data_IF_089536935402
#
_entry.id   IF_089536935402
#
_cell.length_a   1.000
_cell.length_b   1.000
_cell.length_c   1.000
_cell.angle_alpha   90.00
_cell.angle_beta   90.00
_cell.angle_gamma   90.00
#
_symmetry.space_group_name_H-M   'P 1'
#
loop_
_entity.id
_entity.type
_entity.pdbx_description
1 polymer ?
#
# COMPACT_ATOMS: atom_id res chain seq x y z
N UNK A 1 -17.06 19.15 -1.92
CA UNK A 1 -17.16 17.93 -2.92
C UNK A 1 -17.29 16.46 -2.01
N UNK A 2 -17.90 16.32 -1.57
CA UNK A 2 -17.73 14.78 -0.74
C UNK A 2 -18.11 14.16 -1.92
N UNK A 3 -16.95 13.27 -1.98
CA UNK A 3 -17.31 11.79 -2.94
C UNK A 3 -18.25 10.82 -1.79
N UNK A 4 -19.86 10.39 -2.55
CA UNK A 4 -20.05 9.77 -1.99
C UNK A 4 -19.76 8.05 -2.17
N UNK A 5 -19.29 7.81 -0.77
CA UNK A 5 -18.76 6.37 -0.78
C UNK A 5 -20.33 5.74 -0.94
N UNK A 6 -20.08 4.83 -2.14
CA UNK A 6 -21.08 3.73 -2.62
C UNK A 6 -21.81 3.13 -1.42
N UNK A 7 -23.30 3.16 -1.79
CA UNK A 7 -23.80 2.61 -0.66
C UNK A 7 -23.05 1.22 -0.46
N UNK A 8 -23.28 0.76 1.20
CA UNK A 8 -22.76 -0.56 0.86
C UNK A 8 -23.89 -1.66 0.55
N UNK A 9 -23.37 -2.34 -1.34
CA UNK A 9 -24.14 -3.00 -1.81
C UNK A 9 -24.01 -4.07 -1.35
N UNK A 10 -25.59 -4.98 -0.78
CA UNK A 10 -26.07 -5.93 -0.35
C UNK A 10 -25.03 -6.96 -0.76
N UNK A 11 -24.79 -7.68 0.05
CA UNK A 11 -23.22 -8.71 -1.04
C UNK A 11 -23.74 -9.99 -1.83
N UNK A 12 -24.81 -10.29 -1.26
CA UNK A 12 -25.72 -11.68 -1.97
C UNK A 12 -26.24 -10.92 -3.48
N UNK A 13 -26.51 -9.57 -3.67
CA UNK A 13 -27.30 -8.76 -4.48
C UNK A 13 -25.69 -9.27 -5.89
N UNK A 14 -24.42 -8.60 -5.20
CA UNK A 14 -23.60 -8.72 -5.60
C UNK A 14 -23.33 -9.77 -6.34
N UNK A 15 -23.07 -10.52 -6.00
CA UNK A 15 -22.69 -11.60 -5.85
C UNK A 15 -23.72 -13.01 -7.14
N UNK A 16 -24.67 -12.28 -6.70
CA UNK A 16 -26.02 -12.67 -7.63
C UNK A 16 -25.99 -12.24 -8.95
N UNK A 17 -25.23 -10.88 -8.87
CA UNK A 17 -25.42 -10.09 -10.64
C UNK A 17 -24.05 -10.98 -11.36
N UNK A 18 -23.06 -10.99 -10.50
CA UNK A 18 -21.59 -11.59 -11.46
C UNK A 18 -22.41 -12.94 -11.44
N UNK A 19 -22.75 -13.89 -11.26
CA UNK A 19 -22.84 -15.06 -11.48
C UNK A 19 -24.33 -15.00 -12.58
N UNK A 20 -24.70 -14.20 -12.51
CA UNK A 20 -25.86 -13.95 -13.82
C UNK A 20 -24.78 -13.49 -14.76
N UNK A 21 -24.09 -12.07 -14.60
CA UNK A 21 -23.34 -12.24 -15.46
C UNK A 21 -22.65 -12.81 -16.64
N UNK A 22 -21.73 -13.78 -16.01
CA UNK A 22 -20.52 -14.82 -16.39
C UNK A 22 -22.35 -16.04 -17.01
N UNK A 23 -23.26 -16.00 -16.48
CA UNK A 23 -24.14 -17.15 -17.16
C UNK A 23 -24.61 -16.67 -18.01
N UNK A 24 -25.09 -15.43 -18.39
CA UNK A 24 -25.05 -14.70 -19.89
C UNK A 24 -24.51 -14.71 -20.14
N UNK A 25 -23.01 -14.21 -20.35
CA UNK A 25 -21.91 -14.30 -21.28
C UNK A 25 -21.70 -15.62 -22.29
N UNK A 26 -21.52 -16.59 -20.95
CA UNK A 26 -21.29 -18.22 -21.17
C UNK A 26 -22.34 -18.87 -21.86
N UNK A 27 -23.49 -18.70 -21.79
CA UNK A 27 -24.78 -19.75 -21.91
C UNK A 27 -24.74 -20.12 -23.29
N UNK A 28 -24.50 -19.28 -24.13
CA UNK A 28 -24.81 -19.03 -25.39
C UNK A 28 -23.51 -20.60 -26.20
N UNK A 29 -22.33 -19.95 -25.64
CA UNK A 29 -21.17 -21.00 -26.16
C UNK A 29 -21.39 -22.43 -25.32
N UNK A 30 -21.60 -22.53 -23.77
CA UNK A 30 -22.01 -24.06 -24.12
C UNK A 30 -23.18 -24.59 -24.58
N UNK A 31 -24.28 -24.08 -24.69
CA UNK A 31 -25.28 -24.81 -25.45
C UNK A 31 -24.62 -25.01 -27.14
N UNK A 32 -23.76 -23.66 -27.84
CA UNK A 32 -22.99 -24.56 -29.44
C UNK A 32 -22.11 -26.13 -28.70
N UNK A 33 -20.78 -25.78 -27.79
CA UNK A 33 -20.68 -26.67 -27.08
C UNK A 33 -21.25 -28.35 -27.36
N UNK A 34 -22.35 -28.16 -26.66
CA UNK A 34 -22.90 -29.26 -26.24
C UNK A 34 -23.62 -29.78 -27.57
N UNK A 35 -23.98 -28.82 -28.82
CA UNK A 35 -24.41 -28.90 -29.98
C UNK A 35 -23.37 -29.54 -31.34
N UNK A 36 -22.02 -29.90 -30.47
CA UNK A 36 -20.81 -30.47 -30.73
C UNK A 36 -20.11 -29.70 -31.47
N UNK A 37 -20.24 -27.98 -31.51
CA UNK A 37 -19.24 -27.23 -32.16
C UNK A 37 -18.10 -26.66 -31.42
N UNK A 38 -17.16 -27.29 -32.11
CA UNK A 38 -15.83 -26.79 -31.61
C UNK A 38 -15.25 -25.39 -31.28
N UNK A 39 -15.66 -24.89 -32.11
CA UNK A 39 -15.44 -23.53 -33.32
C UNK A 39 -15.81 -22.54 -31.05
N UNK A 40 -16.55 -23.15 -30.43
CA UNK A 40 -17.11 -22.50 -29.03
C UNK A 40 -15.70 -22.68 -27.79
N UNK A 41 -14.91 -24.04 -28.55
CA UNK A 41 -13.76 -23.96 -27.07
C UNK A 41 -12.43 -22.60 -26.90
N UNK A 42 -12.00 -22.25 -28.13
CA UNK A 42 -11.28 -21.53 -28.35
C UNK A 42 -12.13 -20.19 -27.15
N UNK A 43 -13.31 -19.56 -27.98
CA UNK A 43 -14.23 -18.50 -27.22
C UNK A 43 -14.34 -18.62 -25.39
N UNK A 44 -14.68 -20.16 -25.33
CA UNK A 44 -14.81 -20.48 -23.57
C UNK A 44 -13.74 -20.46 -23.13
N UNK A 45 -12.50 -20.76 -23.68
CA UNK A 45 -11.08 -20.70 -23.10
C UNK A 45 -10.74 -19.21 -22.46
N UNK A 46 -11.18 -18.51 -23.78
CA UNK A 46 -10.49 -16.75 -23.72
C UNK A 46 -11.47 -15.87 -22.32
N UNK A 47 -12.80 -16.64 -22.57
CA UNK A 47 -13.37 -15.81 -21.35
C UNK A 47 -12.76 -16.97 -19.85
N UNK A 48 -12.87 -17.71 -20.14
CA UNK A 48 -12.19 -19.09 -18.78
C UNK A 48 -11.06 -18.40 -18.24
N UNK A 49 -10.12 -17.70 -18.74
CA UNK A 49 -8.61 -17.24 -18.37
C UNK A 49 -9.45 -15.48 -18.19
N UNK A 50 -9.95 -15.00 -18.53
CA UNK A 50 -10.54 -13.66 -17.89
C UNK A 50 -11.01 -13.48 -16.85
N UNK A 51 -12.23 -14.67 -16.67
CA UNK A 51 -12.48 -14.69 -15.22
C UNK A 51 -11.62 -15.24 -14.43
N UNK A 52 -10.53 -16.11 -14.62
CA UNK A 52 -9.49 -16.36 -13.86
C UNK A 52 -8.53 -15.48 -12.84
N UNK A 53 -8.45 -14.30 -13.82
CA UNK A 53 -7.44 -13.16 -13.63
C UNK A 53 -7.97 -12.32 -13.01
N UNK A 54 -9.56 -11.77 -13.03
CA UNK A 54 -9.99 -10.81 -12.23
C UNK A 54 -10.78 -12.05 -10.76
N UNK A 55 -10.64 -13.06 -11.12
CA UNK A 55 -10.95 -13.94 -9.75
C UNK A 55 -9.73 -13.73 -8.61
N UNK A 56 -8.96 -14.18 -9.16
CA UNK A 56 -7.25 -13.77 -8.29
C UNK A 56 -6.95 -12.47 -7.84
N UNK A 57 -7.41 -11.47 -8.49
CA UNK A 57 -6.85 -9.99 -8.24
C UNK A 57 -8.53 -9.85 -7.23
N UNK A 58 -9.57 -10.10 -7.06
CA UNK A 58 -10.39 -10.13 -5.84
C UNK A 58 -9.99 -10.83 -4.68
N UNK A 59 -9.83 -11.89 -4.73
CA UNK A 59 -9.38 -12.90 -4.27
C UNK A 59 -8.28 -12.96 -3.07
N UNK A 60 -7.05 -12.29 -3.77
CA UNK A 60 -5.84 -11.62 -2.92
C UNK A 60 -6.46 -10.63 -2.41
N UNK A 61 -6.57 -9.44 -2.69
CA UNK A 61 -7.08 -8.28 -1.91
C UNK A 61 -8.27 -8.79 -1.11
N UNK A 62 -8.77 -9.34 -1.04
CA UNK A 62 -9.41 -10.25 0.11
C UNK A 62 -8.94 -11.15 0.70
N UNK A 63 -7.63 -11.35 0.80
CA UNK A 63 -6.63 -11.75 1.68
C UNK A 63 -6.31 -13.34 1.36
N UNK A 64 -6.77 -13.99 0.30
CA UNK A 64 -6.40 -15.37 0.20
C UNK A 64 -5.66 -15.45 -0.76
N UNK A 65 -4.97 -16.09 0.17
CA UNK A 65 -3.51 -16.65 -0.91
C UNK A 65 -4.43 -17.81 -1.89
N UNK A 66 -3.54 -17.27 -3.24
CA UNK A 66 -3.49 -17.58 -4.44
C UNK A 66 -2.94 -18.38 -4.76
N UNK A 67 -1.49 -18.26 -4.59
CA UNK A 67 -0.57 -18.63 -5.40
C UNK A 67 -0.28 -19.83 -6.04
N UNK A 68 -0.73 -21.05 -5.05
CA UNK A 68 -0.33 -22.09 -5.24
C UNK A 68 -2.02 -22.96 -6.44
N UNK A 69 -2.79 -22.02 -6.57
CA UNK A 69 -4.08 -22.49 -7.52
C UNK A 69 -3.58 -21.15 -8.94
N UNK A 70 -3.35 -20.25 -8.85
CA UNK A 70 -2.23 -19.38 -9.87
C UNK A 70 -0.74 -20.31 -10.70
N UNK A 71 -0.45 -20.92 -10.08
CA UNK A 71 0.79 -21.51 -10.60
C UNK A 71 0.30 -23.06 -11.63
N UNK A 72 -0.83 -23.60 -10.63
CA UNK A 72 -1.49 -24.83 -11.30
C UNK A 72 -1.83 -24.58 -12.74
N UNK A 73 -2.95 -23.07 -12.67
CA UNK A 73 -3.53 -22.38 -14.10
C UNK A 73 -2.44 -22.74 -14.93
N UNK A 74 -1.59 -21.68 -14.81
CA UNK A 74 -0.42 -21.42 -15.30
C UNK A 74 0.50 -22.93 -16.01
N UNK A 75 0.85 -24.03 -15.39
CA UNK A 75 1.17 -24.76 -15.45
C UNK A 75 0.02 -25.82 -16.40
N UNK A 76 -1.17 -25.74 -16.28
CA UNK A 76 -2.10 -26.52 -16.91
C UNK A 76 -1.86 -26.11 -18.22
N UNK A 77 -2.25 -24.67 -18.30
CA UNK A 77 -2.27 -24.25 -19.62
C UNK A 77 -0.86 -23.36 -20.58
N UNK A 78 0.06 -23.83 -19.79
CA UNK A 78 1.38 -23.03 -19.99
C UNK A 78 1.50 -22.08 -21.05
N UNK A 79 0.81 -20.88 -19.69
CA UNK A 79 0.51 -20.03 -19.66
C UNK A 79 2.27 -19.30 -18.87
N UNK A 80 2.79 -17.98 -19.60
CA UNK A 80 3.51 -17.41 -18.77
C UNK A 80 2.99 -17.43 -17.27
N UNK A 81 3.40 -17.88 -16.10
CA UNK A 81 3.46 -18.21 -15.36
C UNK A 81 3.74 -16.77 -15.00
N UNK A 82 2.46 -15.78 -14.17
CA UNK A 82 3.00 -14.39 -13.28
C UNK A 82 3.76 -15.08 -12.49
N UNK A 83 4.75 -14.80 -12.41
CA UNK A 83 6.06 -15.11 -11.79
C UNK A 83 5.72 -13.82 -10.68
N UNK A 84 5.09 -14.35 -9.46
CA UNK A 84 5.42 -13.90 -8.19
C UNK A 84 6.90 -14.24 -8.64
N UNK A 85 7.58 -13.24 -8.70
CA UNK A 85 9.06 -13.19 -8.10
C UNK A 85 8.89 -13.28 -6.81
N UNK A 86 9.18 -14.17 -6.17
CA UNK A 86 9.00 -14.41 -4.81
C UNK A 86 9.75 -13.11 -4.82
N UNK A 87 9.30 -12.05 -3.84
CA UNK A 87 9.72 -10.93 -3.87
C UNK A 87 11.04 -11.13 -2.86
N UNK A 88 12.05 -10.68 -4.26
CA UNK A 88 13.58 -11.26 -4.30
C UNK A 88 13.81 -10.89 -2.52
N UNK A 89 14.46 -12.21 -1.48
CA UNK A 89 14.82 -11.93 -0.35
C UNK A 89 15.64 -10.92 -0.12
N UNK A 90 16.66 -10.84 -1.15
CA UNK A 90 17.37 -9.23 -0.85
C UNK A 90 16.45 -8.50 -1.19
N UNK A 91 15.31 -7.74 -2.09
CA UNK A 91 14.97 -6.70 -2.59
C UNK A 91 14.42 -6.96 -1.11
N UNK A 92 13.18 -7.23 -0.48
CA UNK A 92 12.74 -7.33 0.74
C UNK A 92 13.68 -6.83 1.86
N UNK A 93 14.96 -7.77 1.96
CA UNK A 93 15.67 -7.82 2.87
C UNK A 93 16.64 -6.07 3.05
N UNK A 94 16.89 -5.53 1.56
CA UNK A 94 17.47 -4.29 1.28
C UNK A 94 16.11 -3.08 1.82
N UNK A 95 14.89 -3.21 1.44
CA UNK A 95 13.80 -2.61 2.41
C UNK A 95 14.34 -2.47 3.59
N UNK A 96 13.95 -3.86 4.13
CA UNK A 96 14.33 -3.83 6.09
C UNK A 96 15.31 -3.05 6.25
N UNK A 97 16.75 -3.50 5.58
CA UNK A 97 17.80 -2.13 5.82
C UNK A 97 17.90 -0.63 5.50
N UNK A 98 17.18 -0.84 4.46
CA UNK A 98 17.01 0.95 4.65
C UNK A 98 15.92 1.65 5.33
N UNK A 99 15.07 0.90 5.72
CA UNK A 99 13.89 1.35 6.71
C UNK A 99 14.85 1.44 8.51
N UNK A 100 15.52 0.40 8.12
CA UNK A 100 16.21 0.97 9.72
C UNK A 100 17.40 1.89 9.62
N UNK A 101 17.86 1.65 8.13
CA UNK A 101 19.00 3.30 7.82
C UNK A 101 18.22 4.40 8.41
N UNK A 102 16.67 4.67 7.42
CA UNK A 102 15.80 5.40 7.92
C UNK A 102 15.60 5.86 9.32
N UNK A 103 14.99 4.80 9.78
CA UNK A 103 14.90 5.40 11.08
C UNK A 103 16.18 5.73 12.28
N UNK A 104 17.52 5.04 12.17
CA UNK A 104 18.65 5.16 12.84
C UNK A 104 18.98 6.53 12.33
N UNK A 105 18.56 7.51 10.98
CA UNK A 105 19.11 8.73 10.83
C UNK A 105 18.02 9.97 10.99
N UNK A 106 16.39 9.28 11.63
CA UNK A 106 15.59 10.08 11.83
C UNK A 106 15.87 10.00 13.30
N UNK A 107 16.35 9.10 14.27
CA UNK A 107 16.45 9.04 15.46
C UNK A 107 18.23 10.43 15.99
N UNK A 108 19.11 10.18 15.17
CA UNK A 108 19.99 11.38 15.21
C UNK A 108 19.85 12.55 14.70
N UNK A 109 18.84 12.73 13.97
CA UNK A 109 18.23 13.83 13.67
C UNK A 109 17.42 14.37 14.95
N UNK A 110 16.54 13.92 15.46
CA UNK A 110 15.70 14.02 16.43
C UNK A 110 16.81 14.38 17.37
N UNK A 111 17.91 13.09 17.86
CA UNK A 111 18.93 13.91 19.14
C UNK A 111 19.54 15.02 18.71
N UNK A 112 20.13 15.24 17.60
CA UNK A 112 20.83 16.91 17.13
C UNK A 112 19.94 17.86 17.69
N UNK A 113 18.73 17.68 17.03
CA UNK A 113 17.37 18.63 17.42
C UNK A 113 17.01 18.72 18.53
N UNK A 114 17.18 18.03 19.29
CA UNK A 114 17.09 17.82 21.54
C UNK A 114 18.21 18.72 21.57
N UNK A 115 19.37 18.33 21.69
CA UNK A 115 20.36 18.94 21.94
C UNK A 115 20.66 20.34 21.94
N UNK A 116 20.83 20.74 20.61
CA UNK A 116 20.56 21.72 19.96
C UNK A 116 19.69 23.03 20.70
N UNK A 117 17.72 22.44 20.97
CA UNK A 117 16.94 22.88 21.87
C UNK A 117 17.48 23.05 23.30
N UNK A 118 17.87 21.84 23.58
CA UNK A 118 18.61 22.35 24.91
C UNK A 118 19.52 23.44 24.91
N UNK A 119 20.78 23.76 24.35
CA UNK A 119 21.44 24.54 24.18
C UNK A 119 20.87 25.84 24.08
N UNK A 120 20.05 26.23 23.39
CA UNK A 120 19.34 27.44 23.21
C UNK A 120 18.57 28.01 24.76
N UNK A 121 18.06 26.86 25.21
CA UNK A 121 17.55 26.86 26.75
C UNK A 121 18.68 27.48 27.39
N UNK A 122 19.60 26.50 27.72
CA UNK A 122 20.88 27.09 28.67
C UNK A 122 21.16 28.05 28.41
N UNK A 123 21.57 28.99 26.87
CA UNK A 123 21.91 30.01 26.73
C UNK A 123 20.96 30.68 27.31
N UNK A 124 19.23 30.69 27.29
CA UNK A 124 18.48 31.94 27.56
C UNK A 124 18.11 31.86 29.32
N UNK A 125 18.88 30.69 29.89
CA UNK A 125 18.44 30.79 31.42
C UNK A 125 19.74 30.93 32.01
N UNK A 126 20.95 31.47 31.51
CA UNK A 126 22.43 32.00 31.75
C UNK A 126 22.37 33.75 31.41
N UNK A 127 20.77 34.18 30.92
CA UNK A 127 20.60 35.55 31.04
C UNK A 127 20.96 36.40 29.59
N UNK A 128 21.91 35.10 28.80
CA UNK A 128 21.71 35.98 27.02
C UNK A 128 20.60 36.57 26.65
N UNK A 129 21.10 37.40 25.79
CA UNK A 129 20.28 38.30 25.41
C UNK A 129 19.61 37.63 24.00
N UNK A 130 18.38 37.25 23.89
CA UNK A 130 17.31 36.31 22.46
C UNK A 130 17.75 36.65 21.50
N UNK A 131 18.15 38.21 21.15
CA UNK A 131 19.18 38.38 19.64
C UNK A 131 20.28 37.87 19.42
N UNK A 132 21.46 37.65 20.36
CA UNK A 132 22.50 37.18 20.28
C UNK A 132 22.45 35.37 20.58
N UNK A 133 21.43 35.11 20.78
CA UNK A 133 21.55 33.25 21.05
C UNK A 133 20.93 33.10 19.47
N UNK A 134 19.32 34.11 18.59
CA UNK A 134 18.97 33.69 17.81
C UNK A 134 20.03 33.70 16.54
N UNK A 135 21.21 34.92 16.26
CA UNK A 135 22.57 34.94 15.65
C UNK A 135 23.06 34.01 15.54
N UNK A 136 23.61 33.02 16.89
CA UNK A 136 24.18 32.38 16.64
C UNK A 136 23.84 31.40 16.54
N UNK A 137 22.88 30.78 16.84
CA UNK A 137 21.91 29.42 16.34
C UNK A 137 21.23 29.49 14.83
N UNK A 138 21.53 30.48 13.94
CA UNK A 138 20.92 30.80 12.71
C UNK A 138 19.98 30.46 12.55
N UNK A 139 18.88 31.21 13.48
CA UNK A 139 16.90 31.01 13.81
C UNK A 139 16.74 32.20 14.23
N UNK A 140 14.92 32.40 13.82
CA UNK A 140 14.88 34.01 14.08
C UNK A 140 14.45 33.75 15.66
N UNK A 141 14.59 35.20 16.13
CA UNK A 141 14.11 35.23 17.66
C UNK A 141 12.56 34.96 18.04
N UNK A 142 11.91 35.02 16.81
CA UNK A 142 10.36 34.04 17.48
C UNK A 142 10.61 32.58 17.93
N UNK A 143 11.45 31.85 16.87
CA UNK A 143 12.11 30.59 16.94
C UNK A 143 12.50 30.16 18.35
N UNK A 144 13.27 30.84 18.78
CA UNK A 144 13.70 30.53 20.45
C UNK A 144 12.84 31.28 21.62
N UNK A 145 12.22 32.23 21.19
CA UNK A 145 11.03 32.43 21.87
C UNK A 145 9.85 31.17 22.27
N UNK A 146 9.91 30.54 21.00
CA UNK A 146 9.28 29.40 20.89
C UNK A 146 9.23 27.45 21.85
N UNK A 147 10.79 27.62 21.24
CA UNK A 147 11.56 26.91 22.14
C UNK A 147 11.69 26.95 23.77
N UNK A 148 11.37 28.08 23.88
CA UNK A 148 11.63 28.54 25.68
C UNK A 148 10.09 28.25 26.16
N UNK A 149 9.21 28.35 25.70
CA UNK A 149 7.86 28.83 25.48
C UNK A 149 7.67 27.03 25.47
N UNK A 150 7.79 26.15 25.11
CA UNK A 150 7.57 24.70 25.06
C UNK A 150 7.84 23.87 26.18
N UNK A 151 8.84 24.60 27.02
CA UNK A 151 9.02 24.02 28.74
C UNK A 151 8.10 23.90 29.14
N UNK A 152 6.69 24.88 29.08
CA UNK A 152 5.87 25.32 30.33
C UNK A 152 4.58 24.83 29.96
N UNK A 153 4.46 23.71 28.64
CA UNK A 153 3.37 23.56 28.20
C UNK A 153 3.08 21.81 28.78
N UNK A 154 3.99 21.32 28.97
CA UNK A 154 3.81 20.08 29.90
C UNK A 154 2.92 20.20 31.21
N UNK A 155 1.79 20.02 31.44
CA UNK A 155 1.43 19.84 32.61
C UNK A 155 0.46 18.53 32.39
#
# INVERSE_FOLDING_TARGET
MTEGSPPPADLDIVLARLRRAVERETGPWYARKDAGDNDSLPWLRRIGFLLLELGFTVAEEGGIACGDIEQAVSRAFNLPGRAMEDPDPTALGQLAHATKERERAMAETNHADSVWRTAIRAACDAGEKRKSVANVAGVSVHRVNQINQERHGTK
#
